data_IF_073288914085
#
_entry.id   IF_073288914085
#
_cell.length_a   1.000
_cell.length_b   1.000
_cell.length_c   1.000
_cell.angle_alpha   90.00
_cell.angle_beta   90.00
_cell.angle_gamma   90.00
#
_symmetry.space_group_name_H-M   'P 1'
#
loop_
_entity.id
_entity.type
_entity.pdbx_description
1 polymer ?
#
# COMPACT_ATOMS: atom_id res chain seq x y z
N UNK A 1 11.34 -6.77 2.79
CA UNK A 1 10.99 -7.46 3.71
C UNK A 1 10.95 -6.14 5.02
N UNK A 2 9.94 -6.26 5.70
CA UNK A 2 9.41 -5.25 6.66
C UNK A 2 9.79 -5.72 8.35
N UNK A 3 10.12 -5.20 8.95
CA UNK A 3 10.85 -5.15 10.47
C UNK A 3 9.96 -4.26 11.03
N UNK A 4 9.07 -5.17 11.69
CA UNK A 4 8.40 -3.82 13.19
C UNK A 4 8.95 -4.79 14.58
N UNK A 5 9.79 -3.82 15.08
CA UNK A 5 10.07 -3.87 16.48
C UNK A 5 9.13 -3.10 17.22
N UNK A 6 8.90 -3.48 18.49
CA UNK A 6 8.21 -3.31 19.87
C UNK A 6 7.88 -1.41 19.61
N UNK A 7 7.28 -0.98 19.67
CA UNK A 7 6.82 0.61 19.08
C UNK A 7 6.57 1.07 17.73
N UNK A 8 7.32 -0.26 17.01
CA UNK A 8 6.87 0.25 15.44
C UNK A 8 5.51 0.44 14.84
N UNK A 9 5.59 1.63 14.30
CA UNK A 9 4.19 1.95 13.39
C UNK A 9 4.61 2.41 12.10
N UNK A 10 3.29 2.67 11.41
CA UNK A 10 3.20 3.20 10.37
C UNK A 10 2.28 3.60 9.80
N UNK A 11 2.60 5.42 9.66
CA UNK A 11 1.55 6.36 9.50
C UNK A 11 0.87 5.86 8.32
N UNK A 12 -0.78 6.47 7.91
CA UNK A 12 -1.27 6.75 6.87
C UNK A 12 -0.47 6.91 5.89
N UNK A 13 -0.46 6.37 4.57
CA UNK A 13 0.06 6.34 3.46
C UNK A 13 -0.99 6.11 2.33
N UNK A 14 -0.48 6.31 0.96
CA UNK A 14 -0.60 5.49 0.16
C UNK A 14 0.56 5.21 -1.19
N UNK A 15 0.46 3.83 -1.68
CA UNK A 15 1.44 3.73 -2.77
C UNK A 15 1.24 4.22 -4.33
N UNK A 16 2.25 5.69 -4.91
CA UNK A 16 2.32 6.39 -5.64
C UNK A 16 2.86 4.81 -7.06
N UNK A 17 2.60 5.84 -7.58
CA UNK A 17 3.13 4.66 -9.04
C UNK A 17 3.24 2.98 -8.98
N UNK A 18 2.11 2.73 -8.57
CA UNK A 18 1.99 1.00 -8.35
C UNK A 18 0.28 0.78 -8.38
N UNK A 19 -0.15 -0.43 -8.80
CA UNK A 19 -1.41 -0.73 -9.34
C UNK A 19 -2.10 -1.11 -8.13
N UNK A 20 -1.13 -2.28 -7.78
CA UNK A 20 -1.90 -3.20 -6.81
C UNK A 20 -0.37 -2.93 -5.54
N UNK A 21 -0.63 -3.26 -4.25
CA UNK A 21 0.45 -3.32 -3.12
C UNK A 21 -0.42 -4.40 -2.41
N UNK A 22 0.66 -4.96 -2.03
CA UNK A 22 0.33 -6.70 -0.93
C UNK A 22 1.52 -6.74 0.13
N UNK A 23 0.93 -7.05 1.34
CA UNK A 23 1.52 -8.00 2.32
C UNK A 23 1.79 -9.09 2.30
N UNK A 24 2.65 -10.26 2.65
CA UNK A 24 2.40 -11.25 2.78
C UNK A 24 2.98 -11.49 4.26
N UNK A 25 2.21 -12.25 4.95
CA UNK A 25 2.46 -12.09 6.58
C UNK A 25 3.02 -13.84 6.36
N UNK A 26 4.32 -14.30 6.65
CA UNK A 26 4.99 -15.78 6.63
C UNK A 26 5.26 -15.90 7.88
N UNK A 27 5.63 -15.19 8.82
CA UNK A 27 6.11 -15.80 10.09
C UNK A 27 4.59 -15.98 11.19
N UNK A 28 5.08 -16.19 12.32
CA UNK A 28 3.71 -16.45 13.61
C UNK A 28 3.58 -15.57 14.05
N UNK A 29 2.51 -14.84 14.15
CA UNK A 29 1.88 -13.43 14.79
C UNK A 29 0.66 -13.89 15.75
N UNK A 30 1.02 -12.97 16.94
CA UNK A 30 -0.36 -13.19 18.18
C UNK A 30 -0.86 -12.60 18.78
N UNK A 31 -1.48 -12.35 19.16
CA UNK A 31 -3.08 -11.65 19.25
C UNK A 31 -2.23 -9.75 19.51
N UNK A 32 -1.32 -9.97 19.93
CA UNK A 32 -1.12 -8.28 20.39
C UNK A 32 0.01 -7.61 18.85
N UNK A 33 -0.05 -8.71 17.76
CA UNK A 33 0.50 -8.21 16.86
C UNK A 33 -0.49 -7.01 16.02
N UNK A 34 -0.05 -6.08 15.91
CA UNK A 34 -0.54 -5.14 15.03
C UNK A 34 -1.33 -5.15 13.58
N UNK A 35 -2.27 -4.94 13.60
CA UNK A 35 -3.16 -5.27 12.04
C UNK A 35 -2.73 -3.61 11.57
N UNK A 36 -2.82 -4.20 10.05
CA UNK A 36 -3.23 -3.28 8.81
C UNK A 36 -4.34 -3.15 9.05
N UNK A 37 -4.54 -1.56 8.64
CA UNK A 37 -5.80 -0.85 9.02
C UNK A 37 -6.28 0.38 7.66
N UNK A 38 -6.85 -0.25 7.08
CA UNK A 38 -7.68 0.48 5.76
C UNK A 38 -8.53 1.74 5.87
N UNK A 39 -8.21 2.69 5.43
CA UNK A 39 -9.32 3.83 5.65
C UNK A 39 -10.17 3.80 4.12
N UNK A 40 -11.71 3.84 4.50
CA UNK A 40 -12.72 3.94 2.99
C UNK A 40 -12.08 4.95 2.55
N UNK A 41 -12.36 4.38 0.74
CA UNK A 41 -11.82 5.84 -0.24
C UNK A 41 -13.14 6.53 -0.50
N UNK A 42 -14.37 5.90 0.39
CA UNK A 42 -15.63 6.55 0.36
C UNK A 42 -15.66 8.13 1.01
N UNK A 43 -15.23 9.32 0.39
CA UNK A 43 -15.50 10.71 1.60
C UNK A 43 -17.12 10.61 1.69
N UNK A 44 -17.15 10.74 2.87
CA UNK A 44 -18.40 11.48 3.56
C UNK A 44 -18.38 12.77 3.78
N UNK A 45 -18.69 13.51 3.26
CA UNK A 45 -19.07 15.14 3.57
C UNK A 45 -20.23 14.89 3.59
N UNK A 46 -20.09 14.99 5.05
CA UNK A 46 -21.79 15.43 5.28
C UNK A 46 -21.47 16.07 6.93
N UNK A 47 -22.29 16.87 6.09
CA UNK A 47 -22.36 17.99 7.72
C UNK A 47 -23.03 17.62 9.08
N UNK A 48 -23.71 16.23 9.01
CA UNK A 48 -24.18 15.98 9.83
C UNK A 48 -23.57 14.27 10.10
N UNK A 49 -23.17 13.95 11.49
CA UNK A 49 -22.57 12.57 11.56
C UNK A 49 -23.42 11.77 11.97
N UNK A 50 -24.46 10.91 11.27
CA UNK A 50 -25.55 9.93 11.65
C UNK A 50 -24.76 8.83 12.17
N UNK A 51 -24.85 8.10 13.59
CA UNK A 51 -24.30 6.97 14.14
C UNK A 51 -24.71 5.90 13.36
N UNK A 52 -23.82 5.16 12.56
CA UNK A 52 -24.95 3.78 11.80
C UNK A 52 -25.33 2.72 13.20
N UNK A 53 -26.22 1.69 13.10
CA UNK A 53 -26.80 1.08 14.23
C UNK A 53 -25.99 -0.18 13.74
N UNK A 54 -25.07 -0.24 12.67
CA UNK A 54 -24.39 -1.75 12.48
C UNK A 54 -23.22 -1.27 11.66
N UNK A 55 -22.29 -1.75 11.73
CA UNK A 55 -20.43 -1.25 11.20
C UNK A 55 -20.21 -2.41 9.86
N UNK A 56 -20.92 -1.86 8.44
CA UNK A 56 -20.52 -3.10 7.73
C UNK A 56 -19.43 -2.54 6.52
N UNK A 57 -19.62 -2.79 5.44
CA UNK A 57 -18.59 -2.02 4.13
C UNK A 57 -18.87 -0.18 4.11
N UNK A 58 -20.55 -0.43 3.91
CA UNK A 58 -21.02 0.83 3.42
C UNK A 58 -21.11 1.88 4.46
N UNK A 59 -20.81 1.70 6.05
CA UNK A 59 -20.99 2.60 7.00
C UNK A 59 -19.51 2.81 7.43
N UNK A 60 -18.62 1.81 7.48
CA UNK A 60 -17.16 1.82 8.44
C UNK A 60 -16.54 2.77 7.85
N UNK A 61 -15.52 3.73 8.34
CA UNK A 61 -14.76 4.77 8.33
C UNK A 61 -13.71 3.91 7.72
N UNK A 62 -13.39 2.75 8.67
CA UNK A 62 -11.94 1.84 8.46
C UNK A 62 -11.91 0.24 8.71
N UNK A 63 -11.00 -0.11 7.93
CA UNK A 63 -11.56 -1.67 8.47
C UNK A 63 -9.50 -2.20 9.06
N UNK A 64 -10.02 -3.11 9.99
CA UNK A 64 -8.63 -3.65 10.32
C UNK A 64 -8.26 -5.17 10.32
N UNK A 65 -7.34 -5.71 9.31
CA UNK A 65 -6.96 -6.84 9.26
C UNK A 65 -5.35 -7.44 9.87
N UNK A 66 -6.45 -8.11 11.06
CA UNK A 66 -5.09 -9.05 11.75
C UNK A 66 -4.57 -9.80 10.83
N UNK A 67 -2.76 -9.97 11.13
CA UNK A 67 -2.07 -10.56 10.91
C UNK A 67 -2.61 -12.07 10.80
N UNK A 68 -2.24 -13.05 10.02
CA UNK A 68 -2.39 -14.61 10.15
C UNK A 68 -0.67 -14.98 9.72
N UNK A 69 -0.55 -15.91 10.23
CA UNK A 69 0.70 -16.39 9.19
C UNK A 69 -0.37 -17.45 7.68
N UNK A 70 0.72 -17.29 6.92
CA UNK A 70 0.67 -17.96 5.52
C UNK A 70 -0.88 -16.59 4.90
N UNK A 71 -0.88 -15.54 5.05
CA UNK A 71 -1.80 -14.81 4.56
C UNK A 71 -0.96 -13.52 3.72
N UNK A 72 -1.74 -13.63 2.58
CA UNK A 72 -1.26 -12.73 1.68
C UNK A 72 -2.63 -11.41 1.71
N UNK A 73 -2.56 -10.02 1.95
CA UNK A 73 -3.34 -8.93 1.75
C UNK A 73 -3.29 -8.29 0.29
N UNK A 74 -3.90 -8.35 0.03
CA UNK A 74 -3.92 -7.72 -1.65
C UNK A 74 -4.86 -6.17 -1.77
N UNK A 75 -4.46 -4.96 -2.65
CA UNK A 75 -5.17 -3.99 -1.81
C UNK A 75 -4.65 -2.56 -3.29
N UNK A 76 -5.62 -2.11 -3.83
CA UNK A 76 -5.23 -1.38 -4.91
C UNK A 76 -4.09 -0.07 -4.14
N UNK A 77 -3.46 0.19 -5.00
CA UNK A 77 -2.01 0.90 -4.32
C UNK A 77 -2.61 2.02 -3.37
N UNK A 78 -3.74 2.85 -3.85
CA UNK A 78 -4.56 4.26 -3.92
C UNK A 78 -5.03 4.15 -2.77
N UNK A 79 -5.37 2.99 -2.06
CA UNK A 79 -6.04 2.50 -0.64
C UNK A 79 -5.35 2.95 0.52
N UNK A 80 -5.86 4.19 1.38
CA UNK A 80 -5.17 4.66 2.24
C UNK A 80 -4.76 3.85 3.07
N UNK A 81 -3.52 3.60 4.23
CA UNK A 81 -3.38 2.30 5.29
C UNK A 81 -2.46 2.84 5.99
N UNK A 82 -2.66 2.26 7.03
CA UNK A 82 -1.54 2.23 8.10
C UNK A 82 -1.44 0.86 8.66
N UNK A 83 0.30 0.73 9.36
CA UNK A 83 0.10 -0.44 10.38
C UNK A 83 0.27 0.21 11.86
N UNK A 84 -0.92 -0.12 12.81
CA UNK A 84 -0.71 0.53 14.30
C UNK A 84 0.47 0.15 14.90
N UNK A 85 0.70 0.46 16.07
CA UNK A 85 1.63 0.41 16.91
C UNK A 85 1.67 -1.02 17.26
N UNK A 86 3.03 -1.42 16.79
CA UNK A 86 3.17 -2.83 17.36
C UNK A 86 3.85 -2.86 18.93
N UNK A 87 2.55 -3.78 19.94
CA UNK A 87 2.95 -3.78 21.16
C UNK A 87 3.01 -4.79 21.69
N UNK A 88 3.86 -5.62 20.95
CA UNK A 88 4.27 -7.02 21.39
C UNK A 88 5.56 -7.25 21.31
N UNK A 89 6.16 -8.23 22.36
CA UNK A 89 7.71 -7.96 22.57
C UNK A 89 8.40 -8.60 21.74
N UNK A 90 7.84 -9.56 20.99
CA UNK A 90 8.78 -10.01 19.70
C UNK A 90 8.32 -9.11 18.17
N UNK A 91 9.71 -9.31 17.35
CA UNK A 91 9.81 -8.62 16.21
C UNK A 91 8.66 -9.15 15.38
N UNK A 92 7.92 -8.45 14.29
CA UNK A 92 6.78 -8.93 13.74
C UNK A 92 7.46 -8.42 12.40
N UNK A 93 7.71 -10.06 11.81
CA UNK A 93 8.12 -10.03 10.17
C UNK A 93 7.31 -9.46 9.10
N UNK A 94 7.28 -9.34 7.79
CA UNK A 94 6.22 -9.13 6.83
C UNK A 94 6.82 -8.44 5.58
N UNK A 95 6.66 -9.29 4.60
CA UNK A 95 6.90 -8.94 3.07
C UNK A 95 5.63 -8.00 2.23
N UNK A 96 6.60 -6.76 2.33
CA UNK A 96 5.47 -5.89 1.67
C UNK A 96 6.30 -5.80 0.00
N UNK A 97 5.20 -5.30 -0.96
CA UNK A 97 5.42 -5.70 -2.40
C UNK A 97 4.27 -4.83 -2.94
N UNK A 98 5.18 -4.02 -4.03
CA UNK A 98 4.10 -3.29 -5.23
C UNK A 98 3.96 -3.45 -6.29
N UNK A 99 3.29 -3.91 -7.35
CA UNK A 99 3.33 -4.73 -8.63
C UNK A 99 2.92 -3.03 -9.27
N UNK A 100 3.47 -3.06 -10.62
CA UNK A 100 3.51 -2.14 -11.41
C UNK A 100 3.27 -2.40 -13.18
N UNK A 101 2.92 -2.57 -13.89
CA UNK A 101 1.95 -3.18 -14.86
C UNK A 101 3.60 -2.65 -16.15
N UNK A 102 4.13 -3.47 -16.50
CA UNK A 102 4.79 -3.16 -17.83
C UNK A 102 4.42 -3.18 -19.13
N UNK A 103 4.98 -2.78 -20.02
CA UNK A 103 4.20 -2.83 -21.56
C UNK A 103 3.40 -1.33 -21.83
N UNK A 104 2.24 -1.44 -22.49
CA UNK A 104 1.70 -0.26 -23.17
C UNK A 104 0.21 -0.31 -22.35
N UNK A 105 -0.29 0.29 -21.99
CA UNK A 105 -1.99 0.54 -21.33
C UNK A 105 -2.52 1.98 -21.45
N UNK A 106 -3.73 1.93 -21.30
CA UNK A 106 -4.63 3.15 -21.60
C UNK A 106 -4.59 3.27 -23.39
N UNK A 107 -5.57 4.53 -23.46
CA UNK A 107 -6.36 4.99 -24.34
C UNK A 107 -6.20 6.22 -24.55
N UNK A 108 -6.01 6.40 -26.13
CA UNK A 108 -5.59 7.79 -26.49
C UNK A 108 -4.24 8.34 -25.90
N UNK A 109 -4.76 9.71 -24.86
CA UNK A 109 -4.19 10.67 -24.58
C UNK A 109 -3.61 10.07 -23.24
N UNK A 110 -4.23 9.56 -22.73
CA UNK A 110 -3.61 8.50 -21.78
C UNK A 110 -3.25 7.20 -21.39
N UNK A 111 -2.28 7.01 -22.65
CA UNK A 111 -1.58 5.95 -23.30
C UNK A 111 -0.27 6.25 -22.71
N UNK A 112 0.09 5.10 -21.71
CA UNK A 112 1.30 5.31 -21.15
C UNK A 112 2.29 3.91 -21.62
N UNK A 113 3.41 3.97 -21.58
CA UNK A 113 4.57 2.73 -21.78
C UNK A 113 5.10 2.58 -20.67
N UNK A 114 5.76 1.93 -20.01
CA UNK A 114 6.39 1.25 -18.74
C UNK A 114 7.24 -0.17 -19.22
N UNK A 115 8.68 0.19 -19.25
CA UNK A 115 9.17 -0.70 -19.51
C UNK A 115 10.40 -0.91 -18.21
N UNK A 116 11.05 -2.28 -17.80
CA UNK A 116 11.75 -2.31 -16.86
C UNK A 116 13.13 -2.44 -17.46
N UNK A 117 14.33 -1.87 -16.97
CA UNK A 117 15.36 -1.89 -17.32
C UNK A 117 16.11 -3.30 -17.02
N UNK A 118 15.79 -4.01 -18.09
CA UNK A 118 16.83 -5.33 -17.53
C UNK A 118 18.09 -5.21 -17.87
N UNK A 119 18.95 -4.39 -16.97
CA UNK A 119 20.52 -5.23 -17.39
C UNK A 119 21.54 -3.99 -16.04
N UNK A 120 22.60 -4.45 -16.19
CA UNK A 120 23.99 -3.83 -15.09
C UNK A 120 24.08 -2.62 -15.95
N UNK A 121 22.46 -2.00 -14.45
CA UNK A 121 22.88 -0.50 -13.86
C UNK A 121 24.35 0.18 -14.32
N UNK A 122 24.83 0.98 -14.91
CA UNK A 122 25.77 1.94 -15.18
C UNK A 122 24.97 3.20 -14.64
N UNK A 123 26.07 3.95 -13.88
CA UNK A 123 25.44 5.20 -13.50
C UNK A 123 25.24 6.21 -14.72
N UNK A 124 25.36 5.55 -15.94
CA UNK A 124 24.92 6.48 -17.35
C UNK A 124 23.86 6.07 -17.55
N UNK A 125 23.14 4.69 -17.46
CA UNK A 125 22.17 4.13 -17.95
C UNK A 125 21.46 5.13 -17.08
N UNK A 126 21.10 5.15 -15.52
CA UNK A 126 20.21 5.87 -14.79
C UNK A 126 20.25 7.30 -15.02
N UNK A 127 21.15 8.05 -15.26
CA UNK A 127 21.35 9.58 -16.22
C UNK A 127 20.23 9.73 -17.30
N UNK A 128 20.54 8.92 -18.30
CA UNK A 128 20.01 8.37 -19.48
C UNK A 128 18.04 8.09 -19.52
N UNK A 129 17.84 7.57 -18.31
CA UNK A 129 16.63 6.58 -18.09
C UNK A 129 15.58 7.76 -17.30
N UNK A 130 16.38 8.76 -17.08
CA UNK A 130 15.64 9.94 -15.79
C UNK A 130 15.64 11.01 -16.72
N UNK A 131 14.70 10.83 -18.15
CA UNK A 131 14.18 12.27 -18.88
C UNK A 131 13.24 12.42 -18.03
N UNK A 132 13.01 13.41 -17.25
CA UNK A 132 11.35 13.66 -17.16
C UNK A 132 11.82 14.89 -18.45
N UNK A 133 10.38 14.42 -18.93
CA UNK A 133 9.79 15.22 -19.99
C UNK A 133 8.84 16.27 -19.75
N UNK A 134 9.46 17.39 -18.72
CA UNK A 134 8.75 18.32 -18.29
C UNK A 134 8.85 19.08 -19.92
N UNK A 135 7.16 19.33 -20.15
CA UNK A 135 6.51 19.97 -21.23
C UNK A 135 6.43 21.54 -20.34
N UNK A 136 7.16 22.84 -20.94
CA UNK A 136 6.94 23.94 -20.63
C UNK A 136 5.58 24.27 -21.02
N UNK A 137 4.81 25.09 -20.67
CA UNK A 137 3.70 25.63 -20.91
C UNK A 137 4.15 26.79 -21.27
#
# INVERSE_FOLDING_TARGET
MCLRDSGGTSQYHFHKNSFYSGVLYYDEYKEDSAPIEFMTPLEFHSDFYLEPKEYDLATSTSWKIYPKKNMLVLFPSYLKHQVGKHIGSEPRYSLAFNIVPTGSYGTSDSSVHTQWLTGQSTTHELESGYRIGGSRL
#
